data_IF_362592255023
#
_entry.id   IF_362592255023
#
_cell.length_a   1.000
_cell.length_b   1.000
_cell.length_c   1.000
_cell.angle_alpha   90.00
_cell.angle_beta   90.00
_cell.angle_gamma   90.00
#
_symmetry.space_group_name_H-M   'P 1'
#
loop_
_entity.id
_entity.type
_entity.pdbx_description
1 polymer ?
#
# COMPACT_ATOMS: atom_id res chain seq x y z
N UNK A 1 17.75 1.40 -8.50
CA UNK A 1 16.58 1.01 -7.39
C UNK A 1 15.82 2.41 -7.28
N UNK A 2 14.71 2.21 -7.05
CA UNK A 2 13.96 3.13 -6.64
C UNK A 2 14.56 4.26 -5.79
N UNK A 3 14.19 5.34 -5.78
CA UNK A 3 14.60 6.45 -5.41
C UNK A 3 13.41 7.01 -3.96
N UNK A 4 12.34 6.63 -3.88
CA UNK A 4 11.46 7.19 -3.07
C UNK A 4 10.04 5.86 -2.91
N UNK A 5 9.74 6.16 -1.36
CA UNK A 5 8.54 5.52 -1.89
C UNK A 5 6.98 6.76 -1.80
N UNK A 6 5.91 6.25 -2.21
CA UNK A 6 4.84 6.63 -2.28
C UNK A 6 3.70 6.18 -1.61
N UNK A 7 2.80 6.56 -0.72
CA UNK A 7 1.88 6.11 0.37
C UNK A 7 0.36 6.72 0.08
N UNK A 8 -0.69 6.29 -0.31
CA UNK A 8 -1.91 7.16 0.25
C UNK A 8 -2.30 7.44 1.52
N UNK A 9 -1.42 8.03 2.31
CA UNK A 9 -1.65 8.38 3.49
C UNK A 9 -2.52 9.58 3.67
N UNK A 10 -3.21 9.49 4.41
CA UNK A 10 -4.34 11.06 4.73
C UNK A 10 -4.01 11.51 6.14
N UNK A 11 -3.68 12.32 6.85
CA UNK A 11 -3.37 12.61 7.79
C UNK A 11 -4.57 13.35 8.89
N UNK A 12 -4.70 12.34 9.69
CA UNK A 12 -6.24 12.13 10.65
C UNK A 12 -7.03 11.57 10.11
N UNK A 13 -7.27 10.47 9.42
CA UNK A 13 -7.80 9.98 8.53
C UNK A 13 -8.12 8.68 9.17
N UNK A 14 -7.44 8.22 9.96
CA UNK A 14 -7.23 6.79 10.61
C UNK A 14 -6.25 7.02 11.64
N UNK A 15 -6.53 6.21 12.49
CA UNK A 15 -5.72 6.15 13.79
C UNK A 15 -4.22 5.61 13.56
N UNK A 16 -3.60 4.91 12.45
CA UNK A 16 -2.72 4.78 11.96
C UNK A 16 -1.59 5.71 11.66
N UNK A 17 -2.86 6.96 10.98
CA UNK A 17 -2.22 7.81 10.46
C UNK A 17 -2.31 9.25 11.12
N UNK A 18 -1.44 9.24 12.33
CA UNK A 18 -1.53 10.69 13.22
C UNK A 18 0.09 10.55 13.07
N UNK A 19 0.41 12.19 13.23
CA UNK A 19 1.23 12.67 13.12
C UNK A 19 2.53 11.52 13.60
N UNK A 20 2.53 11.69 15.11
CA UNK A 20 3.69 10.34 15.81
C UNK A 20 3.69 9.30 15.04
N UNK A 21 2.35 8.28 14.91
CA UNK A 21 2.57 7.35 13.94
C UNK A 21 3.06 7.41 12.86
N UNK A 22 2.87 8.08 11.70
CA UNK A 22 3.63 8.52 10.70
C UNK A 22 5.27 8.34 10.61
N UNK A 23 5.27 9.27 11.99
CA UNK A 23 7.03 9.46 12.19
C UNK A 23 7.60 7.94 12.54
N UNK A 24 6.54 7.17 13.55
CA UNK A 24 7.41 5.42 13.74
C UNK A 24 7.46 5.03 12.64
N UNK A 25 6.35 4.61 11.41
CA UNK A 25 6.15 3.90 10.44
C UNK A 25 7.06 4.31 9.81
N UNK A 26 8.12 5.29 9.69
CA UNK A 26 8.62 6.11 8.53
C UNK A 26 10.08 5.82 8.75
N UNK A 27 10.28 5.67 10.24
CA UNK A 27 11.81 5.45 10.98
C UNK A 27 12.55 3.95 10.13
N UNK A 28 11.56 3.21 9.82
CA UNK A 28 11.63 1.71 9.49
C UNK A 28 12.34 2.06 8.32
N UNK A 29 12.45 2.94 7.43
CA UNK A 29 12.81 3.09 6.10
C UNK A 29 13.83 4.28 5.77
N UNK A 30 15.51 4.08 5.03
CA UNK A 30 15.87 4.89 4.56
C UNK A 30 15.33 5.84 3.79
N UNK A 31 14.44 5.58 3.43
CA UNK A 31 14.21 6.25 1.64
C UNK A 31 13.11 7.39 1.99
N UNK A 32 13.06 8.42 1.13
CA UNK A 32 12.22 9.51 1.23
C UNK A 32 10.27 8.72 1.33
N UNK A 33 9.60 9.34 1.96
CA UNK A 33 8.06 9.22 1.75
C UNK A 33 7.39 10.25 1.57
N UNK A 34 7.16 10.00 0.14
CA UNK A 34 6.01 10.87 -0.50
C UNK A 34 4.54 10.71 -0.04
N UNK A 35 4.11 11.38 0.43
CA UNK A 35 2.35 11.31 0.66
C UNK A 35 1.52 12.33 -0.09
N UNK A 36 0.96 12.41 -1.09
CA UNK A 36 0.18 13.44 -1.55
C UNK A 36 -1.00 13.47 -1.38
N UNK A 37 -1.71 12.74 -0.60
CA UNK A 37 -3.01 13.07 -0.08
C UNK A 37 -2.79 13.66 1.64
N UNK A 38 -1.50 13.98 2.29
CA UNK A 38 -1.12 14.35 3.52
C UNK A 38 -2.26 14.63 4.16
N UNK A 39 -3.07 16.11 3.03
CA UNK A 39 -3.71 17.12 3.62
C UNK A 39 -5.01 17.65 2.97
N UNK A 40 -4.86 16.28 2.26
CA UNK A 40 -7.05 16.18 1.87
C UNK A 40 -7.61 15.40 2.86
N UNK A 41 -9.20 15.79 2.98
CA UNK A 41 -9.62 14.97 3.61
C UNK A 41 -10.40 14.05 2.50
N UNK A 42 -11.51 13.07 3.23
CA UNK A 42 -12.20 12.02 2.50
C UNK A 42 -12.71 11.81 1.08
N UNK A 43 -13.93 13.42 1.19
CA UNK A 43 -14.47 13.63 0.15
C UNK A 43 -13.82 14.21 -0.69
N UNK A 44 -12.34 15.19 -0.49
CA UNK A 44 -11.54 15.41 -1.72
C UNK A 44 -10.87 14.28 -2.41
N UNK A 45 -10.58 12.77 -1.52
CA UNK A 45 -10.01 11.80 -2.46
C UNK A 45 -10.47 11.02 -3.17
N UNK A 46 -12.09 11.37 -2.26
CA UNK A 46 -13.25 10.06 -3.44
C UNK A 46 -13.17 11.30 -4.32
N UNK A 47 -13.50 12.47 -4.44
CA UNK A 47 -14.14 13.03 -5.76
C UNK A 47 -12.65 12.95 -7.15
N UNK A 48 -11.32 12.67 -6.17
CA UNK A 48 -10.27 13.01 -7.18
C UNK A 48 -10.42 10.91 -7.59
N UNK A 49 -10.53 9.97 -6.80
CA UNK A 49 -10.77 9.33 -7.14
C UNK A 49 -11.95 8.70 -8.70
N UNK A 50 -12.82 9.40 -8.31
CA UNK A 50 -14.16 9.61 -9.53
C UNK A 50 -13.51 10.13 -10.62
N UNK A 51 -12.87 11.12 -10.35
CA UNK A 51 -12.38 11.87 -11.47
C UNK A 51 -10.84 11.13 -12.53
N UNK A 52 -10.36 10.25 -12.06
CA UNK A 52 -9.69 9.35 -12.19
C UNK A 52 -10.07 8.19 -12.70
N UNK A 53 -11.04 8.00 -12.51
CA UNK A 53 -11.99 7.06 -12.74
C UNK A 53 -11.69 5.41 -11.83
N UNK A 54 -10.99 5.56 -10.96
CA UNK A 54 -10.39 4.10 -10.13
C UNK A 54 -11.77 4.01 -9.13
N UNK A 55 -12.78 5.18 -8.80
CA UNK A 55 -13.44 5.00 -7.48
C UNK A 55 -14.30 3.52 -7.03
N UNK A 56 -14.66 3.31 -8.22
CA UNK A 56 -15.14 1.91 -9.00
C UNK A 56 -14.66 1.13 -8.11
N UNK A 57 -13.60 0.44 -8.89
CA UNK A 57 -12.76 -0.62 -8.66
C UNK A 57 -12.25 -0.47 -7.29
N UNK A 58 -12.47 0.81 -6.40
CA UNK A 58 -11.18 0.25 -5.14
C UNK A 58 -12.62 0.41 -3.89
N UNK A 59 -13.78 0.80 -4.26
CA UNK A 59 -14.62 0.45 -3.56
C UNK A 59 -15.66 -1.20 -3.03
N UNK A 60 -14.55 -2.29 -4.15
CA UNK A 60 -15.33 -3.10 -4.18
C UNK A 60 -14.77 -4.15 -3.42
N UNK A 61 -16.21 -4.72 -2.29
CA UNK A 61 -15.79 -4.88 -1.34
C UNK A 61 -14.93 -6.69 -0.90
N UNK A 62 -13.56 -6.25 0.00
CA UNK A 62 -12.84 -7.54 -0.22
C UNK A 62 -12.55 -7.96 1.13
N UNK A 63 -12.19 -9.62 1.63
CA UNK A 63 -12.37 -10.15 2.54
C UNK A 63 -10.73 -9.59 3.28
N UNK A 64 -11.14 -8.31 3.75
CA UNK A 64 -9.69 -7.06 3.90
C UNK A 64 -8.96 -8.26 5.44
N UNK A 65 -7.52 -8.49 4.71
CA UNK A 65 -7.10 -9.02 6.30
C UNK A 65 -6.88 -7.22 7.54
N UNK A 66 -7.12 -6.56 6.84
CA UNK A 66 -7.20 -4.93 7.85
C UNK A 66 -8.43 -5.50 8.99
N UNK A 67 -9.73 -5.76 8.43
CA UNK A 67 -10.70 -6.10 9.71
C UNK A 67 -10.16 -7.34 10.95
N UNK A 68 -9.82 -8.27 10.19
CA UNK A 68 -8.82 -9.45 11.20
C UNK A 68 -7.92 -8.80 12.03
N UNK A 69 -7.07 -8.05 11.83
CA UNK A 69 -5.58 -7.81 12.84
C UNK A 69 -6.14 -6.38 13.14
N UNK A 70 -7.14 -5.53 13.50
CA UNK A 70 -7.30 -4.27 13.66
C UNK A 70 -7.32 -4.57 15.06
N UNK A 71 -6.62 -3.95 16.23
CA UNK A 71 -7.35 -4.10 17.11
C UNK A 71 -8.79 -3.52 18.04
N UNK A 72 -9.38 -4.21 18.89
CA UNK A 72 -10.55 -2.96 19.34
C UNK A 72 -9.58 -1.81 19.63
N UNK A 73 -9.04 -0.93 19.93
CA UNK A 73 -8.58 0.43 20.32
C UNK A 73 -7.20 0.53 19.96
N UNK A 74 -7.03 0.72 18.81
CA UNK A 74 -5.89 1.05 17.71
C UNK A 74 -5.44 2.67 18.66
N UNK A 75 -3.97 2.36 18.80
CA UNK A 75 -3.29 3.35 19.28
C UNK A 75 -3.25 4.81 18.68
N UNK A 76 -3.29 5.74 18.56
CA UNK A 76 -3.27 6.77 17.86
C UNK A 76 -1.99 7.97 18.02
N UNK A 77 -1.06 7.15 18.60
CA UNK A 77 0.11 7.46 19.16
C UNK A 77 1.14 6.41 19.80
N UNK A 78 2.01 6.34 19.13
CA UNK A 78 2.91 5.03 19.23
C UNK A 78 3.98 5.70 19.54
N UNK A 79 5.03 4.63 20.12
CA UNK A 79 6.02 4.94 20.74
C UNK A 79 7.41 3.90 20.23
N UNK A 80 8.34 4.71 19.47
CA UNK A 80 9.33 4.01 19.13
C UNK A 80 9.97 2.36 20.09
N UNK A 81 9.73 3.05 21.67
CA UNK A 81 10.34 1.99 22.10
C UNK A 81 9.53 0.92 22.19
N UNK A 82 7.88 0.85 22.69
CA UNK A 82 7.37 -0.24 22.43
C UNK A 82 7.12 -1.11 21.34
N UNK A 83 7.30 -0.35 20.25
CA UNK A 83 7.41 -1.34 18.86
C UNK A 83 8.28 -2.02 18.83
N UNK A 84 9.60 -1.24 19.28
CA UNK A 84 11.12 -2.00 19.08
C UNK A 84 11.09 -3.59 20.50
N UNK A 85 10.43 -3.26 21.51
CA UNK A 85 10.00 -4.27 22.29
C UNK A 85 8.47 -5.18 21.34
N UNK A 86 7.92 -5.29 21.07
CA UNK A 86 7.31 -5.92 20.30
C UNK A 86 7.93 -6.57 18.74
N UNK A 87 8.73 -6.00 17.83
CA UNK A 87 9.39 -6.12 17.23
C UNK A 87 10.66 -7.25 18.37
N UNK A 88 11.03 -7.02 18.84
CA UNK A 88 12.43 -7.86 19.51
C UNK A 88 11.64 -9.12 19.62
N UNK A 89 10.37 -9.39 19.74
CA UNK A 89 10.06 -11.02 19.78
C UNK A 89 9.76 -11.71 18.83
N UNK A 90 9.86 -10.78 17.47
CA UNK A 90 10.03 -11.56 16.07
C UNK A 90 11.37 -11.66 15.19
N UNK A 91 11.17 -12.59 14.78
CA UNK A 91 12.32 -12.51 13.31
C UNK A 91 11.89 -11.61 12.22
N UNK A 92 12.04 -10.47 12.50
CA UNK A 92 11.41 -9.51 11.64
C UNK A 92 12.45 -9.44 10.22
N UNK A 93 13.88 -9.61 10.36
CA UNK A 93 14.46 -10.03 8.77
C UNK A 93 14.43 -11.00 8.48
N UNK A 94 13.88 -12.24 9.13
CA UNK A 94 13.26 -13.32 7.91
C UNK A 94 12.10 -13.29 7.90
N UNK A 95 11.43 -12.85 8.21
CA UNK A 95 9.66 -12.46 7.44
C UNK A 95 9.82 -11.29 6.46
N UNK A 96 10.77 -10.53 6.38
CA UNK A 96 11.04 -9.53 5.68
C UNK A 96 11.36 -10.41 4.30
N UNK A 97 12.05 -11.30 4.30
CA UNK A 97 13.27 -12.06 3.21
C UNK A 97 12.41 -12.94 2.46
N UNK A 98 11.04 -13.35 3.87
CA UNK A 98 10.20 -14.81 3.55
C UNK A 98 8.95 -13.78 2.39
N UNK A 99 8.40 -12.54 2.41
CA UNK A 99 7.62 -12.18 2.14
C UNK A 99 8.28 -11.32 0.75
N UNK A 100 9.44 -11.08 0.48
CA UNK A 100 10.49 -10.56 -0.28
C UNK A 100 10.49 -11.56 -1.67
N UNK A 101 10.95 -13.15 -1.06
CA UNK A 101 10.99 -14.21 -2.12
C UNK A 101 9.69 -14.36 -2.75
N UNK A 102 9.04 -14.59 -1.90
CA UNK A 102 7.36 -14.76 -2.67
C UNK A 102 6.84 -13.39 -3.49
N UNK A 103 7.81 -12.89 -3.94
CA UNK A 103 6.90 -11.65 -4.70
C UNK A 103 7.27 -11.94 -6.20
N UNK A 104 5.93 -11.90 -6.43
CA UNK A 104 5.42 -11.72 -7.91
C UNK A 104 5.65 -10.27 -9.02
N UNK A 105 5.84 -10.26 -10.29
CA UNK A 105 6.43 -9.46 -10.92
C UNK A 105 5.13 -9.13 -12.05
N UNK A 106 4.27 -7.93 -12.24
CA UNK A 106 3.31 -8.29 -13.27
C UNK A 106 3.59 -6.72 -13.96
N UNK A 107 3.77 -6.67 -15.35
CA UNK A 107 4.20 -5.21 -16.16
C UNK A 107 1.96 -5.21 -16.35
N UNK A 108 2.01 -3.82 -16.22
CA UNK A 108 0.67 -3.45 -16.42
C UNK A 108 0.99 -2.27 -17.47
N UNK A 109 0.37 -2.24 -18.71
CA UNK A 109 0.40 -0.97 -19.74
C UNK A 109 -0.86 -0.40 -19.68
N UNK A 110 -1.08 0.97 -19.87
CA UNK A 110 -1.87 1.64 -20.11
C UNK A 110 -1.94 3.22 -20.48
N UNK A 111 -2.43 3.35 -21.57
CA UNK A 111 -3.42 2.41 -22.03
C UNK A 111 -3.43 1.19 -22.42
N UNK A 112 -3.96 -0.02 -22.38
CA UNK A 112 -4.00 -1.05 -22.84
C UNK A 112 -3.04 -1.58 -23.94
N UNK A 113 -2.74 -2.17 -24.32
CA UNK A 113 -1.58 -2.39 -25.99
C UNK A 113 -2.85 -2.84 -26.55
N UNK A 114 -3.28 -2.50 -27.51
CA UNK A 114 -4.20 -3.28 -28.28
C UNK A 114 -4.16 -5.13 -28.56
N UNK A 115 -4.76 -5.78 -28.02
CA UNK A 115 -4.64 -7.31 -27.98
C UNK A 115 -3.91 -7.78 -29.25
N UNK A 116 -2.51 -8.72 -29.62
CA UNK A 116 -2.03 -9.05 -30.65
C UNK A 116 -3.71 -10.05 -30.85
N UNK A 117 -4.09 -9.80 -32.24
CA UNK A 117 -4.49 -11.30 -32.70
C UNK A 117 -3.96 -12.17 -32.72
N UNK A 118 -4.68 -13.67 -32.06
CA UNK A 118 -3.77 -14.85 -31.74
C UNK A 118 -3.28 -14.85 -33.60
N UNK A 119 -1.73 -15.64 -33.04
CA UNK A 119 -0.99 -16.18 -34.40
C UNK A 119 -2.16 -16.86 -35.30
N UNK A 120 -2.01 -17.02 -35.91
CA UNK A 120 -2.92 -17.88 -36.99
C UNK A 120 -1.69 -18.92 -37.43
N UNK A 121 -1.97 -19.75 -36.71
CA UNK A 121 -1.10 -21.34 -37.24
C UNK A 121 -1.87 -21.81 -38.66
N UNK A 122 -0.99 -21.41 -39.32
CA UNK A 122 -0.95 -21.50 -40.48
C UNK A 122 0.19 -23.17 -40.48
N UNK A 123 -0.66 -24.22 -40.30
CA UNK A 123 -0.16 -25.59 -40.30
C UNK A 123 -0.11 -26.20 -41.68
N UNK A 124 1.12 -25.55 -42.35
CA UNK A 124 1.03 -26.11 -43.72
C UNK A 124 0.71 -27.62 -44.31
N UNK A 125 -0.11 -27.92 -45.42
CA UNK A 125 -0.32 -29.35 -45.79
C UNK A 125 0.35 -30.21 -46.10
#
# INVERSE_FOLDING_TARGET
GAEALVTGESLGQVASQTLPNLAVIEAAVPLPVLRPLIGMDKGEISAEAARLGTFETSVIPDQDCCQLFVPPHPATRAHPEDVAAAESRLDVPALVALGVAGTERVRLCWPAEPAEPPARSVVGR
#
